data_IF_779016714863
#
_entry.id   IF_779016714863
#
_cell.length_a   1.000
_cell.length_b   1.000
_cell.length_c   1.000
_cell.angle_alpha   90.00
_cell.angle_beta   90.00
_cell.angle_gamma   90.00
#
_symmetry.space_group_name_H-M   'P 1'
#
loop_
_entity.id
_entity.type
_entity.pdbx_description
1 polymer ?
#
# COMPACT_ATOMS: atom_id res chain seq x y z
N UNK A 1 47.40 -25.61 2.00
CA UNK A 1 47.12 -24.45 0.93
C UNK A 1 45.64 -24.44 0.59
N UNK A 2 44.60 -25.54 0.62
CA UNK A 2 43.42 -25.26 -0.12
C UNK A 2 42.62 -24.50 1.25
N UNK A 3 42.55 -24.80 2.29
CA UNK A 3 41.40 -23.71 3.17
C UNK A 3 41.52 -22.30 2.92
N UNK A 4 42.61 -21.40 2.88
CA UNK A 4 42.76 -20.03 2.38
C UNK A 4 42.00 -19.66 0.90
N UNK A 5 42.40 -20.44 0.13
CA UNK A 5 41.54 -19.88 -1.06
C UNK A 5 39.92 -20.26 -0.79
N UNK A 6 39.59 -21.02 -0.28
CA UNK A 6 37.68 -21.28 -0.38
C UNK A 6 37.62 -20.09 0.30
N UNK A 7 37.96 -19.71 1.91
CA UNK A 7 37.54 -18.79 2.34
C UNK A 7 37.39 -17.05 1.67
N UNK A 8 38.62 -16.89 0.77
CA UNK A 8 38.38 -16.04 0.02
C UNK A 8 37.17 -15.73 -0.79
N UNK A 9 36.57 -16.63 -1.67
CA UNK A 9 35.84 -17.01 -2.68
C UNK A 9 34.71 -16.80 -1.59
N UNK A 10 33.91 -17.62 -0.93
CA UNK A 10 33.24 -17.02 -0.01
C UNK A 10 33.03 -15.75 0.78
N UNK A 11 34.11 -15.25 0.70
CA UNK A 11 34.53 -13.20 1.21
C UNK A 11 33.96 -12.59 0.32
N UNK A 12 34.30 -12.95 -0.85
CA UNK A 12 33.73 -12.23 -1.93
C UNK A 12 32.44 -12.32 -2.66
N UNK A 13 32.02 -13.64 -2.91
CA UNK A 13 30.27 -13.69 -2.64
C UNK A 13 29.58 -13.33 -1.92
N UNK A 14 30.02 -13.30 -0.13
CA UNK A 14 28.83 -12.33 0.34
C UNK A 14 28.90 -11.20 0.05
N UNK A 15 30.07 -10.72 0.48
CA UNK A 15 30.38 -9.06 -0.45
C UNK A 15 29.40 -8.79 -1.59
N UNK A 16 29.59 -9.40 -2.81
CA UNK A 16 28.76 -9.06 -3.89
C UNK A 16 27.69 -9.59 -3.55
N UNK A 17 26.75 -9.83 -2.59
CA UNK A 17 24.97 -10.16 -2.27
C UNK A 17 25.24 -9.01 -1.87
N UNK A 18 26.13 -8.15 -0.71
CA UNK A 18 25.88 -7.14 0.13
C UNK A 18 25.37 -6.19 -0.86
N UNK A 19 27.09 -6.03 -1.75
CA UNK A 19 26.72 -4.92 -2.60
C UNK A 19 25.48 -5.10 -3.82
N UNK A 20 24.97 -6.22 -3.89
CA UNK A 20 23.67 -5.79 -4.57
C UNK A 20 22.44 -5.24 -4.03
N UNK A 21 22.45 -5.66 -3.07
CA UNK A 21 21.07 -5.45 -1.77
C UNK A 21 21.47 -4.06 -1.49
N UNK A 22 22.69 -3.62 -1.32
CA UNK A 22 22.39 -1.97 -0.71
C UNK A 22 22.48 -1.43 -2.82
N UNK A 23 22.44 -1.80 -3.78
CA UNK A 23 21.79 -0.66 -5.01
C UNK A 23 20.57 -1.07 -4.89
N UNK A 24 19.86 -2.59 -4.19
CA UNK A 24 18.79 -2.34 -4.21
C UNK A 24 17.53 -0.87 -3.42
N UNK A 25 18.52 -0.75 -2.54
CA UNK A 25 17.78 0.74 -1.56
C UNK A 25 18.20 1.94 -2.22
N UNK A 26 19.00 1.88 -3.46
CA UNK A 26 18.89 3.57 -3.96
C UNK A 26 18.60 4.04 -5.09
N UNK A 27 17.02 2.94 -5.62
CA UNK A 27 16.47 3.33 -6.59
C UNK A 27 15.26 4.06 -6.32
N UNK A 28 15.02 5.03 -5.16
CA UNK A 28 14.24 5.99 -4.75
C UNK A 28 14.49 7.24 -5.05
N UNK A 29 15.68 7.85 -6.16
CA UNK A 29 16.82 8.71 -6.19
C UNK A 29 15.41 9.39 -7.56
N UNK A 30 14.88 8.70 -8.31
CA UNK A 30 14.33 8.72 -9.50
C UNK A 30 12.67 9.14 -9.71
N UNK A 31 11.95 9.39 -8.48
CA UNK A 31 10.76 10.02 -7.91
C UNK A 31 10.73 11.47 -7.95
N UNK A 32 12.18 12.03 -7.71
CA UNK A 32 12.10 13.51 -7.28
C UNK A 32 11.57 14.32 -8.09
N UNK A 33 12.01 14.17 -9.76
CA UNK A 33 11.80 15.23 -10.70
C UNK A 33 10.84 15.20 -11.28
N UNK A 34 9.83 14.17 -10.93
CA UNK A 34 8.76 14.46 -11.84
C UNK A 34 7.12 15.23 -11.33
N UNK A 35 7.24 16.24 -12.24
CA UNK A 35 6.39 18.02 -12.00
C UNK A 35 5.02 17.34 -11.59
N UNK A 36 4.90 18.48 -10.02
CA UNK A 36 3.62 17.43 -9.55
C UNK A 36 2.17 18.39 -10.08
N UNK A 37 1.86 17.21 -10.96
CA UNK A 37 1.32 17.90 -11.89
C UNK A 37 -0.57 16.61 -12.34
N UNK A 38 -1.24 16.60 -11.85
CA UNK A 38 -2.70 16.03 -12.06
C UNK A 38 -2.50 15.56 -13.75
N UNK A 39 -2.77 14.19 -13.72
CA UNK A 39 -2.50 13.40 -14.94
C UNK A 39 -4.15 12.59 -14.67
N UNK A 40 -4.76 13.21 -16.10
CA UNK A 40 -6.42 12.56 -16.09
C UNK A 40 -6.45 11.21 -15.93
N UNK A 41 -5.62 10.57 -16.83
CA UNK A 41 -5.37 9.54 -17.22
C UNK A 41 -5.06 8.97 -16.43
N UNK A 42 -3.95 8.97 -15.42
CA UNK A 42 -3.46 8.32 -14.56
C UNK A 42 -4.26 8.18 -13.02
N UNK A 43 -5.07 9.42 -12.59
CA UNK A 43 -6.47 9.23 -12.10
C UNK A 43 -7.47 8.72 -12.23
N UNK A 44 -8.26 8.41 -13.54
CA UNK A 44 -8.71 7.61 -13.92
C UNK A 44 -8.74 6.07 -13.88
N UNK A 45 -7.52 5.71 -14.24
CA UNK A 45 -7.02 4.42 -14.10
C UNK A 45 -7.00 4.27 -12.82
N UNK A 46 -6.87 4.75 -11.95
CA UNK A 46 -6.29 4.32 -10.20
C UNK A 46 -7.79 4.14 -9.75
N UNK A 47 -8.85 5.49 -10.24
CA UNK A 47 -10.32 5.16 -9.98
C UNK A 47 -11.02 3.87 -10.38
N UNK A 48 -10.78 3.82 -11.64
CA UNK A 48 -11.25 2.40 -11.84
C UNK A 48 -10.16 1.38 -11.36
N UNK A 49 -9.50 1.75 -11.06
CA UNK A 49 -8.65 0.18 -10.26
C UNK A 49 -8.92 -0.12 -8.77
N UNK A 50 -9.15 1.03 -8.43
CA UNK A 50 -9.76 1.18 -6.75
C UNK A 50 -11.64 0.78 -6.89
N UNK A 51 -12.11 0.79 -8.07
CA UNK A 51 -13.62 0.30 -8.24
C UNK A 51 -13.56 -1.45 -8.27
N UNK A 52 -12.71 -1.59 -8.96
CA UNK A 52 -12.40 -3.53 -9.01
C UNK A 52 -12.14 -4.04 -7.71
N UNK A 53 -11.25 -3.04 -7.00
CA UNK A 53 -10.56 -3.78 -5.66
C UNK A 53 -11.82 -3.56 -4.82
N UNK A 54 -12.87 -3.04 -4.54
CA UNK A 54 -14.14 -3.04 -3.74
C UNK A 54 -14.96 -3.90 -4.64
N UNK A 55 -14.78 -3.91 -5.61
CA UNK A 55 -15.80 -5.29 -6.23
C UNK A 55 -15.04 -6.39 -6.23
N UNK A 56 -13.48 -6.95 -5.61
CA UNK A 56 -13.29 -8.18 -5.50
C UNK A 56 -13.08 -8.14 -4.01
N UNK A 57 -13.48 -7.53 -2.79
CA UNK A 57 -13.65 -7.26 -1.42
C UNK A 57 -15.31 -7.34 -1.13
N UNK A 58 -16.03 -6.54 -1.93
CA UNK A 58 -17.42 -6.49 -1.34
C UNK A 58 -18.32 -7.72 -1.69
N UNK A 59 -18.50 -7.69 -3.44
CA UNK A 59 -19.30 -8.92 -3.38
C UNK A 59 -17.90 -10.30 -3.73
N UNK A 60 -16.95 -9.96 -4.23
CA UNK A 60 -16.45 -11.43 -4.03
C UNK A 60 -16.08 -12.29 -3.12
N UNK A 61 -15.32 -11.46 -2.00
CA UNK A 61 -15.62 -12.33 -0.76
C UNK A 61 -16.71 -12.69 0.01
N UNK A 62 -17.81 -11.88 -0.38
CA UNK A 62 -19.26 -12.27 0.41
C UNK A 62 -19.34 -13.26 -0.23
N UNK A 63 -19.67 -13.68 -1.64
CA UNK A 63 -19.86 -14.42 -2.01
C UNK A 63 -18.87 -15.72 -1.88
N UNK A 64 -17.34 -15.69 -2.01
CA UNK A 64 -16.77 -16.99 -1.62
C UNK A 64 -17.08 -17.39 -0.49
N UNK A 65 -16.77 -17.03 0.65
CA UNK A 65 -16.95 -16.84 2.01
C UNK A 65 -18.30 -17.69 2.36
N UNK A 66 -19.59 -17.28 2.08
CA UNK A 66 -20.79 -17.49 1.20
C UNK A 66 -21.12 -18.90 1.10
N UNK A 67 -20.28 -18.87 -0.27
CA UNK A 67 -20.26 -20.67 -0.59
C UNK A 67 -19.53 -21.77 -0.26
N UNK A 68 -18.83 -21.12 0.84
CA UNK A 68 -17.97 -21.82 1.75
C UNK A 68 -18.92 -22.95 3.30
N UNK A 69 -19.75 -22.29 3.47
CA UNK A 69 -20.38 -22.13 4.70
C UNK A 69 -21.68 -22.92 4.47
N UNK A 70 -22.75 -23.59 5.97
CA UNK A 70 -23.82 -24.21 5.41
C UNK A 70 -24.63 -23.00 5.14
N UNK A 71 -26.24 -23.53 3.83
CA UNK A 71 -26.80 -22.72 3.12
C UNK A 71 -27.50 -21.85 4.01
N UNK A 72 -27.97 -22.24 5.72
CA UNK A 72 -28.76 -21.17 6.38
C UNK A 72 -27.87 -20.12 7.31
N UNK A 73 -26.45 -20.31 6.91
CA UNK A 73 -25.50 -19.50 7.48
C UNK A 73 -24.80 -18.29 6.32
N UNK A 74 -25.38 -18.54 5.46
CA UNK A 74 -24.91 -17.79 3.95
C UNK A 74 -25.43 -16.25 4.07
N UNK A 75 -26.47 -15.92 4.73
CA UNK A 75 -26.63 -14.52 5.15
C UNK A 75 -26.12 -13.57 6.35
N UNK A 76 -25.89 -14.37 7.50
CA UNK A 76 -24.67 -13.85 8.57
C UNK A 76 -23.47 -13.87 7.91
N UNK A 77 -22.67 -14.85 7.32
CA UNK A 77 -21.52 -14.72 6.86
C UNK A 77 -21.47 -13.29 5.68
N UNK A 78 -22.07 -13.04 4.59
CA UNK A 78 -22.71 -12.19 3.73
C UNK A 78 -22.71 -10.70 4.90
N UNK A 79 -23.52 -10.82 5.51
CA UNK A 79 -23.27 -9.54 6.49
C UNK A 79 -21.77 -9.59 7.35
N UNK A 80 -21.16 -10.15 7.99
CA UNK A 80 -20.66 -9.73 8.94
C UNK A 80 -19.40 -9.42 7.89
N UNK A 81 -19.45 -9.74 6.30
CA UNK A 81 -18.14 -9.52 5.28
C UNK A 81 -18.36 -7.72 5.00
N UNK A 82 -19.91 -7.49 5.14
CA UNK A 82 -19.94 -6.17 4.74
C UNK A 82 -19.75 -5.09 6.20
N UNK A 83 -19.73 -5.51 7.36
CA UNK A 83 -20.01 -5.23 8.77
C UNK A 83 -18.27 -4.59 8.77
N UNK A 84 -17.84 -5.63 8.42
CA UNK A 84 -15.93 -5.50 8.56
C UNK A 84 -15.62 -4.77 7.81
N UNK A 85 -15.67 -4.72 6.59
CA UNK A 85 -15.90 -3.34 5.49
C UNK A 85 -16.21 -2.38 5.22
N UNK A 86 -17.06 -2.23 5.88
CA UNK A 86 -17.70 -0.63 6.45
C UNK A 86 -17.17 -0.36 7.82
N UNK A 87 -16.57 -0.57 9.20
CA UNK A 87 -15.84 -0.75 10.15
C UNK A 87 -14.25 -0.48 9.60
N UNK A 88 -13.88 -1.16 8.94
CA UNK A 88 -12.32 -1.05 8.88
C UNK A 88 -12.24 0.07 7.51
N UNK A 89 -12.91 0.45 6.87
CA UNK A 89 -13.24 1.57 6.08
C UNK A 89 -13.41 2.93 6.68
N UNK A 90 -13.71 3.25 7.78
CA UNK A 90 -14.42 4.09 8.70
C UNK A 90 -12.95 4.05 9.75
N UNK A 91 -12.33 3.39 10.14
CA UNK A 91 -10.89 3.22 10.88
C UNK A 91 -9.70 3.78 9.99
N UNK A 92 -9.89 3.19 8.93
CA UNK A 92 -9.02 3.41 7.66
C UNK A 92 -8.94 4.90 7.12
N UNK A 93 -9.93 6.04 7.27
CA UNK A 93 -10.58 7.20 7.11
C UNK A 93 -9.68 8.32 8.24
N UNK A 94 -10.09 7.28 9.67
CA UNK A 94 -9.75 8.28 11.10
C UNK A 94 -8.64 8.04 11.31
N UNK A 95 -7.91 6.99 11.44
CA UNK A 95 -6.40 7.27 11.86
C UNK A 95 -5.63 6.00 10.83
N UNK A 96 -5.80 4.92 10.17
CA UNK A 96 -5.17 4.17 9.72
C UNK A 96 -3.93 4.78 8.63
N UNK A 97 -4.80 5.38 8.00
CA UNK A 97 -3.99 6.30 6.72
C UNK A 97 -2.80 7.08 7.13
N UNK A 98 -3.72 7.71 8.43
CA UNK A 98 -2.20 8.66 8.93
C UNK A 98 -1.09 7.46 9.34
N UNK A 99 -1.86 6.97 10.06
CA UNK A 99 -0.78 5.86 11.12
C UNK A 99 0.03 5.04 9.98
N UNK A 100 -0.26 4.68 8.57
CA UNK A 100 0.60 3.92 7.37
C UNK A 100 1.43 4.89 6.60
N UNK A 101 0.57 6.21 6.65
CA UNK A 101 1.31 7.19 5.59
C UNK A 101 1.45 8.29 6.02
N UNK A 102 1.32 8.82 7.10
CA UNK A 102 1.65 9.81 7.69
C UNK A 102 3.13 9.85 7.95
N UNK A 103 4.02 11.57 8.38
CA UNK A 103 5.27 11.60 8.09
C UNK A 103 5.57 10.57 9.55
N UNK A 104 6.86 9.82 9.00
CA UNK A 104 7.31 9.46 10.41
C UNK A 104 7.66 9.26 11.19
N UNK A 105 7.76 8.63 12.38
CA UNK A 105 8.23 9.15 13.69
C UNK A 105 8.81 8.18 14.14
N UNK A 106 10.07 7.71 13.95
CA UNK A 106 10.91 7.19 14.93
C UNK A 106 11.44 6.22 13.88
N UNK A 107 11.02 6.09 12.93
CA UNK A 107 11.50 4.73 11.63
C UNK A 107 10.52 3.67 11.95
N UNK A 108 9.33 3.44 12.49
CA UNK A 108 8.41 2.26 12.68
C UNK A 108 7.13 3.08 12.37
N UNK A 109 6.48 3.89 12.24
CA UNK A 109 4.73 3.96 12.54
C UNK A 109 4.69 5.54 11.72
N UNK A 110 3.82 5.82 11.26
CA UNK A 110 3.45 7.44 10.83
C UNK A 110 2.88 7.89 11.66
N UNK A 111 2.57 9.56 11.51
CA UNK A 111 2.59 10.50 12.68
C UNK A 111 0.99 10.34 12.49
N UNK A 112 0.26 11.43 13.81
CA UNK A 112 -1.07 11.65 13.58
C UNK A 112 -1.52 13.14 12.91
N UNK A 113 -0.81 13.41 11.93
CA UNK A 113 -0.64 14.49 11.46
C UNK A 113 -2.19 14.38 10.13
N UNK A 114 -2.52 13.14 9.72
CA UNK A 114 -3.10 13.10 8.64
C UNK A 114 -4.71 12.45 9.23
N UNK A 115 -4.57 12.54 10.46
CA UNK A 115 -5.93 11.91 11.33
C UNK A 115 -7.66 12.54 10.65
N UNK A 116 -8.14 12.06 10.05
CA UNK A 116 -9.68 11.80 9.55
C UNK A 116 -9.32 13.15 8.59
N UNK A 117 -8.55 12.66 7.56
CA UNK A 117 -7.39 12.94 6.47
C UNK A 117 -7.29 14.94 6.21
N UNK A 118 -7.07 15.14 7.51
CA UNK A 118 -6.64 16.22 7.04
C UNK A 118 -5.27 16.47 6.54
N UNK A 119 -5.23 17.89 5.80
CA UNK A 119 -4.31 18.01 4.79
C UNK A 119 -4.40 17.07 3.46
N UNK A 120 -4.92 16.06 3.10
CA UNK A 120 -5.18 15.07 2.27
C UNK A 120 -6.47 15.43 1.37
N UNK A 121 -5.74 16.02 -0.06
CA UNK A 121 -6.79 17.21 -0.78
C UNK A 121 -6.34 16.61 -2.13
N UNK A 122 -6.84 17.82 -3.14
CA UNK A 122 -6.84 17.15 -4.55
C UNK A 122 -5.34 17.47 -5.35
N UNK A 123 -4.44 18.15 -4.31
CA UNK A 123 -3.05 18.01 -4.73
C UNK A 123 -2.07 16.87 -4.72
N UNK A 124 -1.76 17.02 -5.74
CA UNK A 124 -0.85 15.66 -5.66
C UNK A 124 0.58 15.60 -4.28
N UNK A 125 1.20 14.42 -4.11
CA UNK A 125 1.46 13.96 -3.00
C UNK A 125 3.28 13.77 -3.51
N UNK A 126 4.58 14.04 -3.45
CA UNK A 126 5.29 14.10 -4.48
C UNK A 126 6.05 12.83 -4.03
N UNK A 127 5.57 11.71 -3.35
CA UNK A 127 6.17 10.78 -2.68
C UNK A 127 4.89 9.59 -3.46
N UNK A 128 4.14 10.38 -2.71
CA UNK A 128 2.48 8.85 -3.41
C UNK A 128 2.40 8.48 -4.17
N UNK A 129 2.38 9.84 -5.22
CA UNK A 129 1.47 10.38 -6.59
C UNK A 129 1.67 11.22 -6.99
N UNK A 130 3.06 11.58 -7.93
CA UNK A 130 3.01 13.33 -8.50
C UNK A 130 2.18 13.35 -9.65
N UNK A 131 1.56 12.33 -9.99
CA UNK A 131 0.38 12.42 -11.02
C UNK A 131 -0.82 12.55 -10.68
N UNK A 132 -1.35 11.81 -9.67
CA UNK A 132 -2.79 11.80 -9.51
C UNK A 132 -2.80 12.46 -7.92
N UNK A 133 -4.15 12.78 -7.42
CA UNK A 133 -4.66 13.51 -6.36
C UNK A 133 -4.26 12.74 -5.02
N UNK A 134 -3.92 13.31 -4.59
CA UNK A 134 -3.65 12.25 -2.70
C UNK A 134 -4.93 11.60 -2.14
N UNK A 135 -5.93 12.17 -2.24
CA UNK A 135 -7.39 11.68 -1.95
C UNK A 135 -7.46 10.46 -2.95
N UNK A 136 -7.06 10.18 -4.33
CA UNK A 136 -6.98 8.96 -5.07
C UNK A 136 -6.10 8.12 -5.10
N UNK A 137 -5.06 8.44 -4.40
CA UNK A 137 -3.96 7.34 -3.71
C UNK A 137 -4.76 6.72 -2.68
N UNK A 138 -4.77 7.62 -1.04
CA UNK A 138 -5.32 7.22 -0.25
C UNK A 138 -6.84 5.81 -0.39
N UNK A 139 -7.69 6.37 -1.11
CA UNK A 139 -9.32 5.58 -2.11
C UNK A 139 -8.57 4.16 -2.39
N UNK A 140 -7.39 4.44 -3.26
CA UNK A 140 -6.91 2.92 -4.09
C UNK A 140 -6.24 2.36 -2.10
N UNK A 141 -5.59 2.58 -1.24
CA UNK A 141 -5.06 2.12 -0.60
C UNK A 141 -5.66 1.21 0.38
#
# INVERSE_FOLDING_TARGET
MKRSAQRKTVVVGVAGVLILLAESWGTQVWAQNTPLKVDTGDTAWVLVSSAFVLAMLMPGLALFYGGLVRTKNVLGTIMQSVMILSVVSLLWILFGYSLAFGPDKGGVIGGLEWVGLSGVGSEPHPVYGPTIPHQAFMLFQ
#
